data_IF_874599939421
#
_entry.id   IF_874599939421
#
_cell.length_a   1.000
_cell.length_b   1.000
_cell.length_c   1.000
_cell.angle_alpha   90.00
_cell.angle_beta   90.00
_cell.angle_gamma   90.00
#
_symmetry.space_group_name_H-M   'P 1'
#
loop_
_entity.id
_entity.type
_entity.pdbx_description
1 polymer ?
#
# COMPACT_ATOMS: atom_id res chain seq x y z
N UNK A 1 -0.64 -19.35 -14.57
CA UNK A 1 -1.04 -19.53 -13.39
C UNK A 1 -0.85 -17.85 -12.44
N UNK A 2 -2.45 -17.59 -11.93
CA UNK A 2 -1.63 -16.32 -11.52
C UNK A 2 -1.12 -16.39 -9.86
N UNK A 3 0.14 -15.87 -9.42
CA UNK A 3 0.17 -16.47 -8.08
C UNK A 3 -1.35 -15.91 -7.22
N UNK A 4 -1.73 -16.30 -6.00
CA UNK A 4 -2.41 -15.86 -5.59
C UNK A 4 -1.87 -15.02 -4.07
N UNK A 5 -1.05 -13.75 -4.64
CA UNK A 5 0.30 -13.46 -4.20
C UNK A 5 -0.60 -11.44 -4.06
N UNK A 6 -0.77 -10.76 -3.31
CA UNK A 6 -0.99 -9.59 -3.19
C UNK A 6 0.53 -8.33 -3.79
N UNK A 7 -0.36 -7.26 -4.41
CA UNK A 7 0.82 -6.04 -4.67
C UNK A 7 0.42 -5.16 -3.44
N UNK A 8 1.65 -4.56 -2.88
CA UNK A 8 1.26 -3.46 -2.32
C UNK A 8 1.88 -1.81 -3.23
N UNK A 9 1.00 -1.10 -2.94
CA UNK A 9 1.56 0.19 -3.30
C UNK A 9 1.62 1.13 -2.27
N UNK A 10 2.67 1.78 -1.99
CA UNK A 10 3.03 2.67 -0.78
C UNK A 10 3.23 4.38 -1.28
N UNK A 11 2.65 5.19 -0.88
CA UNK A 11 2.69 6.84 -1.35
C UNK A 11 3.36 6.94 -0.06
N UNK A 12 4.01 8.46 0.05
CA UNK A 12 4.00 8.89 1.15
C UNK A 12 3.19 9.88 2.25
N UNK A 13 2.10 9.93 1.57
CA UNK A 13 1.11 11.20 1.99
C UNK A 13 -0.45 10.35 1.54
N UNK A 14 -1.48 10.52 2.84
CA UNK A 14 -2.55 9.61 2.49
C UNK A 14 -3.53 10.58 1.23
N UNK A 15 -3.32 11.94 1.17
CA UNK A 15 -4.22 12.76 -0.31
C UNK A 15 -3.49 11.67 -1.65
N UNK A 16 -2.45 11.19 -1.74
CA UNK A 16 -1.60 11.03 -2.88
C UNK A 16 -1.98 9.69 -2.89
N UNK A 17 -2.27 8.87 -1.84
CA UNK A 17 -2.56 7.41 -1.96
C UNK A 17 -4.27 7.50 -2.00
N UNK A 18 -5.04 8.06 -1.41
CA UNK A 18 -6.53 8.50 -2.26
C UNK A 18 -6.79 8.49 -3.59
N UNK A 19 -5.75 9.55 -4.21
CA UNK A 19 -5.94 9.86 -5.30
C UNK A 19 -5.31 8.21 -6.65
N UNK A 20 -4.49 7.74 -5.55
CA UNK A 20 -4.05 6.51 -6.90
C UNK A 20 -4.72 5.58 -6.56
N UNK A 21 -5.86 5.53 -5.63
CA UNK A 21 -7.09 4.52 -5.12
C UNK A 21 -8.10 5.03 -5.92
N UNK A 22 -8.31 6.36 -6.23
CA UNK A 22 -9.48 6.53 -7.53
C UNK A 22 -8.80 5.92 -8.88
N UNK A 23 -7.76 6.31 -9.01
CA UNK A 23 -6.64 5.73 -10.51
C UNK A 23 -7.28 4.89 -10.69
N UNK A 24 -6.73 3.88 -9.57
CA UNK A 24 -6.80 2.57 -9.87
C UNK A 24 -8.53 1.69 -9.91
N UNK A 25 -8.90 2.31 -9.13
CA UNK A 25 -10.34 1.09 -9.01
C UNK A 25 -10.98 1.07 -10.15
N UNK A 26 -10.80 1.70 -11.20
CA UNK A 26 -11.38 2.08 -12.26
C UNK A 26 -10.47 1.01 -13.60
N UNK A 27 -9.46 0.09 -12.85
CA UNK A 27 -8.79 -0.77 -13.90
C UNK A 27 -8.26 -1.95 -13.17
N UNK A 28 -8.52 -1.94 -11.70
CA UNK A 28 -7.77 -3.10 -11.13
C UNK A 28 -8.70 -3.57 -9.80
N UNK A 29 -8.22 -4.81 -9.16
CA UNK A 29 -8.75 -4.86 -7.65
C UNK A 29 -8.16 -4.49 -6.49
N UNK A 30 -8.65 -3.12 -6.08
CA UNK A 30 -7.67 -2.22 -5.30
C UNK A 30 -8.85 -1.91 -3.56
N UNK A 31 -7.72 -2.23 -2.88
CA UNK A 31 -7.71 -1.93 -1.43
C UNK A 31 -7.34 -0.35 -1.10
N UNK A 32 -7.37 0.51 -0.15
CA UNK A 32 -7.03 1.39 0.41
C UNK A 32 -6.87 1.09 2.01
N UNK A 33 -5.52 1.16 2.60
CA UNK A 33 -5.29 0.99 3.84
C UNK A 33 -4.92 2.38 4.60
N UNK A 34 -5.13 3.16 5.02
CA UNK A 34 -4.71 4.53 5.99
C UNK A 34 -4.64 3.89 7.38
N UNK A 35 -4.36 4.67 8.11
CA UNK A 35 -4.27 4.68 10.04
C UNK A 35 -5.80 4.96 10.01
N UNK A 36 -6.45 5.63 9.45
CA UNK A 36 -8.08 6.18 9.64
C UNK A 36 -8.59 5.45 8.93
N UNK A 37 -8.68 4.66 7.49
CA UNK A 37 -10.00 4.13 6.68
C UNK A 37 -8.98 2.66 6.15
N UNK A 38 -9.89 1.67 5.88
CA UNK A 38 -9.19 0.62 5.51
C UNK A 38 -10.79 0.27 4.57
N UNK A 39 -9.83 -0.21 3.35
CA UNK A 39 -11.59 -0.24 1.72
C UNK A 39 -10.87 -1.62 1.53
N UNK A 40 -11.82 -2.44 0.92
CA UNK A 40 -11.45 -3.38 0.31
C UNK A 40 -10.29 -3.89 1.25
N UNK A 41 -9.29 -4.62 2.20
CA UNK A 41 -8.51 -4.94 2.79
C UNK A 41 -8.10 -6.49 2.45
N UNK A 42 -9.15 -7.23 1.61
CA UNK A 42 -9.01 -8.32 0.88
C UNK A 42 -8.56 -7.84 -0.91
N UNK A 43 -8.33 -7.25 -1.06
CA UNK A 43 -8.01 -6.56 -2.49
C UNK A 43 -6.62 -7.32 -2.72
N UNK A 44 -6.17 -7.74 -4.05
CA UNK A 44 -5.07 -8.47 -4.58
C UNK A 44 -4.13 -6.96 -4.75
N UNK A 45 -4.75 -6.12 -5.08
CA UNK A 45 -3.53 -5.10 -5.03
C UNK A 45 -4.01 -3.85 -3.38
N UNK A 46 -2.96 -3.45 -2.81
CA UNK A 46 -3.42 -2.44 -1.66
C UNK A 46 -2.49 -1.47 -1.80
N UNK A 47 -3.71 -0.51 -1.58
CA UNK A 47 -2.50 0.82 -1.57
C UNK A 47 -2.92 1.32 0.17
N UNK A 48 -1.60 1.89 0.08
CA UNK A 48 -1.20 2.13 1.65
C UNK A 48 0.19 3.09 1.93
N UNK A 49 0.08 3.75 2.79
CA UNK A 49 1.27 4.88 3.15
C UNK A 49 2.63 4.04 3.48
N UNK A 50 3.69 4.70 2.96
CA UNK A 50 4.90 3.94 3.92
C UNK A 50 5.16 3.76 5.30
N UNK A 51 4.78 4.77 6.03
CA UNK A 51 5.00 4.31 7.25
C UNK A 51 3.43 3.13 7.45
N UNK A 52 2.65 3.02 7.23
CA UNK A 52 1.79 2.00 7.80
C UNK A 52 2.55 0.36 7.20
N UNK A 53 2.82 1.09 5.88
CA UNK A 53 3.68 -0.82 5.24
C UNK A 53 4.92 -0.79 6.78
N UNK A 54 5.51 -0.09 7.15
CA UNK A 54 6.30 -0.31 7.79
C UNK A 54 5.89 -0.51 9.33
N UNK A 55 5.02 -0.08 9.66
CA UNK A 55 4.39 -0.11 11.18
C UNK A 55 3.97 -2.01 11.17
N UNK A 56 2.65 -1.81 10.07
CA UNK A 56 2.92 -3.71 9.62
C UNK A 56 4.00 -4.80 9.71
N UNK A 57 4.78 -4.34 8.87
CA UNK A 57 6.13 -5.31 8.94
C UNK A 57 6.66 -4.89 10.47
N UNK A 58 6.42 -4.26 10.96
CA UNK A 58 7.57 -4.05 12.89
C UNK A 58 6.35 -5.09 13.63
N UNK A 59 5.19 -5.19 13.52
CA UNK A 59 4.33 -5.66 14.00
C UNK A 59 3.89 -7.33 13.52
N UNK A 60 4.56 -7.85 12.05
CA UNK A 60 4.99 -9.06 11.93
C UNK A 60 2.94 -9.17 11.67
N UNK A 61 2.26 -8.54 11.17
CA UNK A 61 1.38 -8.52 10.57
C UNK A 61 0.99 -9.73 9.66
N UNK A 62 -0.22 -10.60 9.42
CA UNK A 62 -0.03 -11.61 8.96
C UNK A 62 -0.53 -11.51 7.50
N UNK A 63 -0.79 -10.13 7.20
CA UNK A 63 -1.64 -9.52 5.85
C UNK A 63 0.18 -9.66 4.88
N UNK A 64 1.69 -9.71 5.75
CA UNK A 64 3.03 -9.34 5.17
C UNK A 64 2.88 -10.37 4.49
N UNK A 65 2.45 -11.67 4.63
CA UNK A 65 3.05 -13.27 4.25
C UNK A 65 2.19 -13.53 2.83
N UNK A 66 1.55 -12.86 2.70
CA UNK A 66 1.26 -12.84 0.90
C UNK A 66 1.19 -11.67 0.31
N UNK A 67 2.52 -10.89 0.40
CA UNK A 67 3.22 -9.39 -0.23
C UNK A 67 3.85 -10.44 -1.09
N UNK A 68 3.85 -10.26 -2.45
CA UNK A 68 5.15 -10.64 -3.35
C UNK A 68 5.92 -9.44 -3.68
N UNK A 69 4.95 -8.25 -4.17
CA UNK A 69 5.30 -6.75 -4.62
C UNK A 69 5.26 -5.65 -3.81
N UNK A 70 6.04 -5.08 -3.85
CA UNK A 70 6.10 -3.64 -3.01
C UNK A 70 6.66 -2.49 -3.93
N UNK A 71 5.86 -1.58 -4.14
CA UNK A 71 5.93 -0.33 -5.40
C UNK A 71 6.20 0.13 -4.32
N UNK A 72 7.03 0.85 -4.47
CA UNK A 72 7.86 2.53 -3.59
C UNK A 72 7.60 3.58 -4.81
N UNK A 73 6.54 4.53 -4.65
CA UNK A 73 5.92 5.52 -5.29
C UNK A 73 7.37 6.78 -4.17
N UNK A 74 7.37 8.07 -5.28
CA UNK A 74 7.93 9.19 -4.65
C UNK A 74 9.24 8.68 -3.74
N UNK A 75 10.21 8.04 -4.61
CA UNK A 75 11.87 7.41 -3.86
C UNK A 75 12.17 8.67 -3.72
N UNK A 76 12.27 9.34 -4.33
CA UNK A 76 13.15 10.67 -4.12
C UNK A 76 13.36 10.91 -2.44
N UNK A 77 11.91 10.75 -1.95
CA UNK A 77 11.58 11.24 -0.64
C UNK A 77 12.18 10.66 0.31
N UNK A 78 12.79 9.54 0.07
CA UNK A 78 13.74 8.68 0.77
C UNK A 78 14.59 9.36 1.04
N UNK A 79 15.24 9.96 0.97
CA UNK A 79 16.51 11.05 1.56
C UNK A 79 16.03 12.37 2.34
N UNK A 80 14.71 12.20 2.37
CA UNK A 80 14.54 13.38 3.03
C UNK A 80 14.19 12.94 4.62
N UNK A 81 15.48 13.53 5.33
CA UNK A 81 15.89 13.30 6.59
C UNK A 81 14.47 13.87 7.92
N UNK A 82 14.16 14.72 7.75
CA UNK A 82 12.76 15.20 8.10
C UNK A 82 11.68 13.84 8.14
N UNK A 83 11.82 12.37 7.80
CA UNK A 83 10.23 11.75 8.07
C UNK A 83 10.93 10.32 7.96
#
# INVERSE_FOLDING_TARGET
MQHCTRAVYTAPIKTISNQKYRDFCGKFDVGLLTGDVSLRPEASCLIMTTELLRSMLYRGADIIRDIEWVIFDEVHYVNDVER
#
